data_IF_222907426462
#
_entry.id   IF_222907426462
#
_cell.length_a   1.000
_cell.length_b   1.000
_cell.length_c   1.000
_cell.angle_alpha   90.00
_cell.angle_beta   90.00
_cell.angle_gamma   90.00
#
_symmetry.space_group_name_H-M   'P 1'
#
loop_
_entity.id
_entity.type
_entity.pdbx_description
1 polymer ?
#
# COMPACT_ATOMS: atom_id res chain seq x y z
N UNK A 1 -23.96 39.91 32.09
CA UNK A 1 -23.98 38.70 32.91
C UNK A 1 -24.39 37.69 32.33
N UNK A 2 -23.93 37.23 30.84
CA UNK A 2 -24.17 35.91 30.25
C UNK A 2 -22.56 35.78 29.48
N UNK A 3 -21.28 36.58 30.04
CA UNK A 3 -20.05 36.00 29.30
C UNK A 3 -19.66 35.08 30.40
N UNK A 4 -19.96 35.21 31.65
CA UNK A 4 -19.29 34.29 32.68
C UNK A 4 -19.20 33.51 32.93
N UNK A 5 -20.81 32.44 32.38
CA UNK A 5 -21.04 31.45 32.32
C UNK A 5 -20.23 30.08 31.14
N UNK A 6 -19.46 30.93 30.35
CA UNK A 6 -19.20 30.10 28.89
C UNK A 6 -17.72 30.16 29.42
N UNK A 7 -17.14 31.02 30.62
CA UNK A 7 -15.83 30.79 31.31
C UNK A 7 -15.44 29.42 32.00
N UNK A 8 -16.46 29.33 32.60
CA UNK A 8 -16.59 27.80 33.92
C UNK A 8 -16.35 26.78 32.74
N UNK A 9 -16.90 26.74 31.29
CA UNK A 9 -16.96 25.45 30.83
C UNK A 9 -15.37 25.60 30.13
N UNK A 10 -14.23 26.03 30.30
CA UNK A 10 -13.09 25.83 29.47
C UNK A 10 -12.07 25.67 30.34
N UNK A 11 -11.23 24.10 29.78
CA UNK A 11 -10.52 23.41 30.31
C UNK A 11 -10.13 23.16 31.59
N UNK A 12 -10.84 21.72 32.04
CA UNK A 12 -10.12 20.60 32.51
C UNK A 12 -9.72 19.78 31.41
N UNK A 13 -8.53 20.06 31.22
CA UNK A 13 -8.03 18.98 29.86
C UNK A 13 -6.92 18.22 31.28
N UNK A 14 -7.82 17.19 31.45
CA UNK A 14 -6.35 16.09 32.36
C UNK A 14 -6.19 15.07 31.32
N UNK A 15 -4.57 15.99 31.15
CA UNK A 15 -3.84 14.94 30.30
C UNK A 15 -3.39 13.82 30.78
N UNK A 16 -4.18 12.94 31.15
CA UNK A 16 -3.84 10.70 31.34
C UNK A 16 -2.63 10.61 30.27
N UNK A 17 -1.71 10.74 30.24
CA UNK A 17 -0.15 10.03 29.96
C UNK A 17 -1.02 8.90 29.96
N UNK A 18 -0.95 7.39 28.71
CA UNK A 18 -0.84 6.14 29.38
C UNK A 18 0.40 5.91 29.75
N UNK A 19 0.46 5.21 30.51
CA UNK A 19 1.74 4.31 30.95
C UNK A 19 2.60 3.78 29.58
N UNK A 20 3.47 4.11 29.49
CA UNK A 20 4.40 3.59 28.41
C UNK A 20 4.98 2.24 29.26
N UNK A 21 3.71 1.01 29.19
CA UNK A 21 4.59 -0.41 29.26
C UNK A 21 6.11 -0.91 28.48
N UNK A 22 6.73 -1.31 29.35
CA UNK A 22 7.85 -1.49 28.70
C UNK A 22 7.89 -2.90 28.26
N UNK A 23 7.87 -2.96 26.98
CA UNK A 23 8.44 -3.96 25.71
C UNK A 23 9.06 -5.13 26.48
N UNK A 24 8.87 -5.95 26.33
CA UNK A 24 9.92 -6.76 26.97
C UNK A 24 10.71 -7.47 25.69
N UNK A 25 11.81 -7.37 26.04
CA UNK A 25 13.49 -7.39 25.13
C UNK A 25 13.21 -8.69 25.10
N UNK A 26 12.49 -9.54 24.13
CA UNK A 26 12.46 -10.26 23.38
C UNK A 26 14.00 -11.54 23.98
N UNK A 27 14.28 -12.49 24.43
CA UNK A 27 15.43 -13.14 24.73
C UNK A 27 15.63 -14.01 22.72
N UNK A 28 16.80 -13.98 22.73
CA UNK A 28 16.93 -14.03 21.27
C UNK A 28 17.28 -15.32 21.04
N UNK A 29 15.82 -16.26 20.26
CA UNK A 29 15.41 -17.62 20.03
C UNK A 29 17.06 -17.71 19.66
N UNK A 30 17.07 -18.74 19.90
CA UNK A 30 18.41 -19.68 19.35
C UNK A 30 17.89 -20.71 18.16
N UNK A 31 17.57 -19.79 17.08
CA UNK A 31 17.17 -20.50 15.83
C UNK A 31 18.53 -20.83 15.05
N UNK A 32 18.11 -22.25 15.13
CA UNK A 32 19.49 -23.22 14.67
C UNK A 32 19.38 -23.06 12.78
N UNK A 33 20.34 -22.64 12.11
CA UNK A 33 20.64 -21.91 10.79
C UNK A 33 20.36 -22.94 9.92
N UNK A 34 20.14 -24.38 9.88
CA UNK A 34 19.62 -24.88 8.91
C UNK A 34 18.44 -24.74 8.98
N UNK A 35 17.16 -23.93 9.58
CA UNK A 35 16.08 -23.81 8.97
C UNK A 35 15.71 -22.07 9.01
N UNK A 36 16.81 -22.08 8.28
CA UNK A 36 17.35 -20.33 7.47
C UNK A 36 16.56 -20.41 6.74
N UNK A 37 15.34 -21.24 5.91
CA UNK A 37 14.50 -20.71 5.10
C UNK A 37 12.92 -20.86 5.70
N UNK A 38 13.34 -19.75 6.37
CA UNK A 38 12.47 -18.70 7.37
C UNK A 38 11.25 -18.97 5.54
N UNK A 39 10.65 -19.52 5.08
CA UNK A 39 9.77 -19.59 3.97
C UNK A 39 8.75 -18.57 4.22
N UNK A 40 8.69 -17.52 3.07
CA UNK A 40 7.91 -16.57 2.95
C UNK A 40 6.49 -16.35 3.66
N UNK A 41 6.31 -15.45 4.52
CA UNK A 41 4.68 -15.75 5.90
C UNK A 41 4.06 -15.62 4.86
N UNK A 42 4.50 -14.90 3.44
CA UNK A 42 3.10 -14.85 2.36
C UNK A 42 3.03 -16.16 1.39
N UNK A 43 3.81 -17.42 1.33
CA UNK A 43 3.52 -18.40 0.55
C UNK A 43 2.31 -18.80 0.47
N UNK A 44 1.51 -18.76 -0.51
CA UNK A 44 0.15 -18.58 -0.46
C UNK A 44 -0.36 -20.23 -1.33
N UNK A 45 1.01 -20.92 -1.61
CA UNK A 45 0.72 -21.97 -2.64
C UNK A 45 0.98 -23.61 -1.67
N UNK A 46 1.66 -23.36 -0.18
CA UNK A 46 1.64 -24.15 0.93
C UNK A 46 0.69 -23.97 1.37
N UNK A 47 0.08 -22.28 1.99
CA UNK A 47 -0.53 -22.25 3.21
C UNK A 47 -1.92 -22.32 1.98
N UNK A 48 -2.71 -21.38 1.94
CA UNK A 48 -4.01 -20.64 1.72
C UNK A 48 -4.29 -19.68 0.75
N UNK A 49 -4.71 -19.37 -0.35
CA UNK A 49 -5.12 -18.06 -0.86
C UNK A 49 -5.21 -16.82 0.11
N UNK A 50 -5.84 -17.15 0.98
CA UNK A 50 -6.68 -16.21 1.85
C UNK A 50 -5.18 -15.50 2.75
N UNK A 51 -3.98 -16.31 2.87
CA UNK A 51 -2.68 -15.24 3.76
C UNK A 51 -2.66 -14.17 2.65
N UNK A 52 -2.64 -13.84 1.24
CA UNK A 52 -2.85 -12.66 0.88
C UNK A 52 -3.41 -11.63 0.90
N UNK A 53 -4.77 -12.26 1.61
CA UNK A 53 -5.58 -10.58 2.18
C UNK A 53 -5.06 -10.54 3.70
N UNK A 54 -3.93 -10.56 4.05
CA UNK A 54 -3.97 -10.17 5.69
C UNK A 54 -3.15 -9.13 5.51
N UNK A 55 -2.97 -7.98 6.74
CA UNK A 55 -2.80 -6.82 6.62
C UNK A 55 -1.35 -6.98 6.19
N UNK A 56 -0.40 -6.22 5.48
CA UNK A 56 1.15 -6.30 4.89
C UNK A 56 1.46 -7.26 4.10
N UNK A 57 0.34 -8.13 3.56
CA UNK A 57 0.64 -9.00 2.54
C UNK A 57 1.10 -7.99 1.44
N UNK A 58 2.08 -8.45 -0.07
CA UNK A 58 2.43 -7.32 -0.63
C UNK A 58 0.65 -7.45 -1.71
N UNK A 59 0.05 -8.61 -1.51
CA UNK A 59 -0.69 -7.91 -2.28
C UNK A 59 -2.32 -9.15 -2.67
N UNK A 60 -3.40 -9.25 -2.74
CA UNK A 60 -4.54 -10.38 -2.80
C UNK A 60 -4.51 -11.48 -3.70
N UNK A 61 -3.73 -11.51 -4.46
CA UNK A 61 -3.52 -12.22 -5.15
C UNK A 61 -2.38 -13.34 -5.62
N UNK A 62 -2.74 -14.42 -5.15
CA UNK A 62 -1.65 -15.52 -5.18
C UNK A 62 -1.23 -16.35 -6.34
N UNK A 63 -0.05 -15.92 -7.00
CA UNK A 63 0.85 -15.99 -8.27
C UNK A 63 2.24 -16.56 -8.11
N UNK A 64 2.16 -17.77 -8.66
CA UNK A 64 3.36 -18.56 -8.22
C UNK A 64 3.51 -18.68 -6.97
N UNK A 65 2.75 -18.77 -5.76
CA UNK A 65 2.89 -19.24 -4.58
C UNK A 65 3.37 -17.93 -3.99
N UNK A 66 3.47 -17.17 -4.47
CA UNK A 66 3.45 -15.38 -3.72
C UNK A 66 2.50 -14.55 -3.96
N UNK A 67 2.09 -13.64 -2.79
CA UNK A 67 1.20 -12.69 -2.77
C UNK A 67 1.38 -11.71 -3.65
N UNK A 68 0.98 -11.35 -4.79
CA UNK A 68 1.24 -9.71 -5.05
C UNK A 68 -0.14 -9.30 -5.76
N UNK A 69 -0.06 -7.92 -5.67
CA UNK A 69 -1.24 -6.78 -5.82
C UNK A 69 -1.16 -6.33 -7.56
N UNK A 70 -2.12 -7.24 -8.33
CA UNK A 70 -2.23 -7.25 -9.37
C UNK A 70 -3.02 -5.48 -9.92
N UNK A 71 -3.22 -4.87 -9.11
CA UNK A 71 -4.04 -3.48 -9.21
C UNK A 71 -2.56 -2.42 -9.80
N UNK A 72 -1.71 -2.74 -9.09
CA UNK A 72 -0.67 -1.69 -9.04
C UNK A 72 0.55 -2.41 -9.20
N UNK A 73 1.21 -3.69 -9.33
CA UNK A 73 2.25 -4.47 -9.57
C UNK A 73 2.45 -3.90 -11.18
N UNK A 74 3.79 -3.71 -11.18
CA UNK A 74 4.10 -3.38 -13.04
C UNK A 74 4.15 -5.52 -13.57
N UNK A 75 4.62 -6.10 -12.46
CA UNK A 75 5.32 -7.30 -13.43
C UNK A 75 3.51 -8.29 -13.31
N UNK A 76 2.65 -7.71 -12.25
CA UNK A 76 1.43 -9.04 -12.34
C UNK A 76 0.18 -8.02 -12.96
N UNK A 77 0.25 -6.90 -13.81
CA UNK A 77 -0.57 -5.90 -13.81
C UNK A 77 -1.84 -6.40 -15.12
N UNK A 78 -3.27 -6.64 -13.76
CA UNK A 78 -4.15 -7.19 -14.63
C UNK A 78 -4.21 -8.76 -14.20
N UNK A 79 -2.96 -9.14 -13.79
CA UNK A 79 -2.52 -10.94 -13.60
C UNK A 79 -1.64 -11.61 -13.31
N UNK A 80 -1.68 -12.65 -12.73
CA UNK A 80 0.03 -13.13 -12.69
C UNK A 80 0.44 -13.12 -13.96
N UNK A 81 1.95 -12.30 -13.91
CA UNK A 81 2.89 -12.37 -14.49
C UNK A 81 2.56 -11.42 -16.14
N UNK A 82 1.65 -10.76 -16.09
CA UNK A 82 1.38 -9.83 -16.73
C UNK A 82 2.52 -8.46 -16.73
N UNK A 83 3.41 -8.35 -16.89
CA UNK A 83 4.62 -7.13 -17.17
C UNK A 83 3.92 -6.24 -17.96
N UNK A 84 3.49 -4.82 -17.93
CA UNK A 84 4.09 -3.67 -18.27
C UNK A 84 5.15 -3.60 -19.27
N UNK A 85 4.95 -3.47 -20.45
CA UNK A 85 5.78 -2.89 -21.34
C UNK A 85 6.65 -1.71 -20.73
N UNK A 86 7.79 -1.52 -21.00
CA UNK A 86 8.83 -0.98 -20.51
C UNK A 86 8.26 0.93 -20.58
N UNK A 87 7.98 2.05 -19.75
CA UNK A 87 7.79 3.53 -19.38
C UNK A 87 5.93 3.42 -19.31
N UNK A 88 5.61 2.53 -19.22
CA UNK A 88 4.01 2.19 -18.88
C UNK A 88 3.60 1.57 -17.43
N UNK A 89 3.05 1.98 -16.37
CA UNK A 89 2.85 2.02 -15.25
C UNK A 89 1.56 1.08 -14.89
N UNK A 90 1.35 0.29 -13.95
CA UNK A 90 0.22 -0.61 -13.70
C UNK A 90 -1.33 0.77 -13.00
N UNK A 91 -1.80 0.95 -13.71
CA UNK A 91 -3.24 1.37 -13.01
C UNK A 91 -4.23 0.59 -13.03
N UNK A 92 -5.07 0.44 -11.70
CA UNK A 92 -6.16 -0.52 -11.37
C UNK A 92 -6.30 -1.32 -12.09
N UNK A 93 -5.14 -2.43 -12.50
CA UNK A 93 -4.57 -3.68 -13.21
C UNK A 93 -4.55 -3.15 -14.84
N UNK A 94 -4.28 -2.23 -15.43
CA UNK A 94 -4.09 -2.05 -16.09
C UNK A 94 -3.06 -1.18 -16.98
N UNK A 95 -2.19 -1.45 -17.68
CA UNK A 95 -1.21 -0.59 -18.22
C UNK A 95 -0.97 0.71 -19.07
N UNK A 96 -0.99 1.53 -18.42
CA UNK A 96 -0.76 2.99 -19.25
C UNK A 96 0.02 3.94 -19.08
N UNK A 97 0.24 4.68 -20.29
CA UNK A 97 1.58 5.67 -20.38
C UNK A 97 1.10 6.88 -19.77
N UNK A 98 1.80 6.93 -18.71
CA UNK A 98 1.27 8.36 -18.06
C UNK A 98 1.91 9.28 -18.94
N UNK A 99 2.46 9.50 -19.92
CA UNK A 99 3.43 10.65 -20.71
C UNK A 99 2.15 11.43 -21.42
N UNK A 100 1.24 10.37 -21.96
CA UNK A 100 0.14 10.35 -23.12
C UNK A 100 -1.33 9.95 -22.90
N UNK A 101 -1.69 9.09 -21.51
CA UNK A 101 -2.77 8.96 -21.14
C UNK A 101 -3.47 10.24 -20.43
N UNK A 102 -4.66 10.51 -21.53
CA UNK A 102 -5.48 11.86 -20.91
C UNK A 102 -6.13 11.06 -19.77
N UNK A 103 -6.09 10.29 -19.34
CA UNK A 103 -7.07 9.52 -18.13
C UNK A 103 -6.29 9.39 -17.21
N UNK A 104 -4.86 9.63 -17.37
CA UNK A 104 -3.90 8.83 -16.35
C UNK A 104 -2.46 9.83 -16.47
N UNK A 105 -2.64 11.32 -16.55
CA UNK A 105 -1.79 12.03 -17.30
C UNK A 105 -0.77 12.48 -16.01
N UNK A 106 0.91 11.63 -16.02
CA UNK A 106 1.78 12.22 -15.12
C UNK A 106 1.24 11.18 -13.51
N UNK A 107 0.39 10.81 -13.15
CA UNK A 107 -0.19 9.67 -12.27
C UNK A 107 -1.53 9.07 -12.58
N UNK A 108 -1.51 7.52 -12.36
CA UNK A 108 -3.15 7.43 -12.44
C UNK A 108 -4.12 8.22 -12.08
N UNK A 109 -5.19 7.56 -12.42
CA UNK A 109 -6.59 8.46 -12.37
C UNK A 109 -6.60 10.20 -12.26
N UNK A 110 -5.07 10.64 -12.96
CA UNK A 110 -5.32 11.89 -13.12
C UNK A 110 -5.88 12.48 -14.68
N UNK A 111 -6.82 12.69 -14.83
CA UNK A 111 -7.62 13.16 -16.09
C UNK A 111 -7.43 14.72 -16.53
N UNK A 112 -6.75 15.08 -17.48
CA UNK A 112 -7.02 16.39 -17.92
C UNK A 112 -8.25 16.38 -19.04
N UNK A 113 -8.04 17.73 -19.43
CA UNK A 113 -9.60 18.50 -19.83
C UNK A 113 -9.14 18.40 -21.02
N UNK A 114 -7.95 18.87 -21.99
CA UNK A 114 -7.59 18.56 -23.51
C UNK A 114 -6.69 17.63 -23.71
N UNK A 115 -5.44 17.46 -23.22
CA UNK A 115 -4.38 16.57 -23.40
C UNK A 115 -3.43 16.53 -22.77
N UNK A 116 -2.52 15.28 -22.69
CA UNK A 116 -1.50 14.71 -21.83
C UNK A 116 -0.21 14.99 -22.41
N UNK A 117 0.73 15.84 -22.24
CA UNK A 117 2.09 16.29 -23.24
C UNK A 117 2.77 15.45 -22.16
N UNK A 118 4.06 14.84 -22.19
CA UNK A 118 4.90 14.30 -21.36
C UNK A 118 4.32 14.26 -19.96
N UNK A 119 3.31 13.64 -19.63
CA UNK A 119 2.84 13.58 -18.24
C UNK A 119 2.28 15.03 -17.53
N UNK A 120 2.41 16.02 -18.89
CA UNK A 120 1.74 17.11 -17.49
C UNK A 120 0.57 17.53 -18.48
N UNK A 121 -0.59 18.05 -18.10
CA UNK A 121 -2.21 18.32 -18.45
C UNK A 121 -1.88 19.45 -18.91
N UNK A 122 -2.09 19.82 -20.38
CA UNK A 122 -2.53 20.93 -21.01
C UNK A 122 -1.04 21.19 -21.30
N UNK A 123 -0.13 21.16 -21.08
CA UNK A 123 0.71 21.56 -21.24
C UNK A 123 1.48 21.99 -22.76
N UNK A 124 1.59 22.44 -23.37
CA UNK A 124 1.78 23.89 -24.80
C UNK A 124 3.22 24.18 -24.80
#
# INVERSE_FOLDING_TARGET
>A
MRSFVVYLMVAVAIVIAPAVTAGQVGLPARRSRFLANSLPIYECSKKSADVCLTPGSPGPTCCGGQCVDTVSSSDHCGGCHKVCNHGRTCCGGRCVDLSSDKNNCGRCSNQCSKKCSYGFCDYA
#
